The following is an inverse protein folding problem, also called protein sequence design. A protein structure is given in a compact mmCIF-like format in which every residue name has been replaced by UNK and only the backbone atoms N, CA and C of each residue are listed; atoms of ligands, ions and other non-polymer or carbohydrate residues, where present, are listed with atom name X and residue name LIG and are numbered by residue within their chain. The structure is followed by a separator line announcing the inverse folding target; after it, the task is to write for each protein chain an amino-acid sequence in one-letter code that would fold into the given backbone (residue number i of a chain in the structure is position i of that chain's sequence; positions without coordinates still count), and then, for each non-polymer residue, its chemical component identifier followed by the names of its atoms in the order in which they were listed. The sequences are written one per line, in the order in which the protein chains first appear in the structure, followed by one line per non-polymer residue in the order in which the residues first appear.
data_IF_728966574197
#
_entry.id   IF_728966574197
#
_cell.length_a   1.000
_cell.length_b   1.000
_cell.length_c   1.000
_cell.angle_alpha   90.00
_cell.angle_beta   90.00
_cell.angle_gamma   90.00
#
_symmetry.space_group_name_H-M   'P 1'
#
loop_
_entity.id
_entity.type
_entity.pdbx_description
1 polymer ?
#
# COMPACT_ATOMS: atom_id res chain seq x y z
N UNK A 1 -27.70 0.91 25.49
CA UNK A 1 -27.67 0.72 24.71
C UNK A 1 -28.72 1.41 23.61
N UNK A 2 -28.45 2.60 23.21
CA UNK A 2 -29.53 3.54 22.58
C UNK A 2 -29.49 3.70 20.98
N UNK A 3 -30.68 2.64 20.60
CA UNK A 3 -30.64 2.97 19.38
C UNK A 3 -31.58 3.81 18.93
N UNK A 4 -31.30 4.77 18.13
CA UNK A 4 -33.20 5.40 17.49
C UNK A 4 -33.83 4.48 16.48
N UNK A 5 -34.57 5.11 15.75
CA UNK A 5 -34.98 4.57 14.49
C UNK A 5 -34.08 4.20 13.55
N UNK A 6 -34.61 3.39 12.50
CA UNK A 6 -34.02 3.54 11.19
C UNK A 6 -33.27 4.53 10.74
N UNK A 7 -31.99 4.26 10.30
CA UNK A 7 -31.56 5.27 9.39
C UNK A 7 -31.50 5.21 8.13
N UNK A 8 -32.47 6.03 7.59
CA UNK A 8 -33.02 5.75 6.61
C UNK A 8 -31.84 6.64 5.21
N UNK A 9 -31.16 7.55 5.69
CA UNK A 9 -29.98 8.11 4.42
C UNK A 9 -29.02 6.49 4.06
N UNK A 10 -29.04 5.74 5.66
CA UNK A 10 -27.82 5.06 5.32
C UNK A 10 -28.09 3.82 4.30
N UNK A 11 -29.66 3.58 4.65
CA UNK A 11 -30.24 2.76 4.22
C UNK A 11 -30.28 2.92 2.59
N UNK A 12 -30.76 4.01 2.13
CA UNK A 12 -30.68 4.74 0.71
C UNK A 12 -29.65 4.71 0.14
N UNK A 13 -28.50 5.03 0.83
CA UNK A 13 -27.35 4.95 0.81
C UNK A 13 -26.26 3.64 0.25
N UNK A 14 -27.29 2.44 0.77
CA UNK A 14 -26.50 1.06 0.82
C UNK A 14 -27.50 0.77 -0.53
N UNK A 15 -28.86 1.30 -0.79
CA UNK A 15 -29.30 0.63 -2.02
C UNK A 15 -28.77 1.01 -3.13
N UNK A 16 -28.33 2.64 -3.11
CA UNK A 16 -27.91 3.02 -4.56
C UNK A 16 -26.41 2.22 -4.74
N UNK A 17 -25.79 1.85 -3.32
CA UNK A 17 -24.57 1.03 -3.90
C UNK A 17 -24.84 -0.21 -4.46
N UNK A 18 -25.63 -1.02 -3.42
CA UNK A 18 -25.52 -2.26 -4.16
C UNK A 18 -26.47 -2.61 -5.45
N UNK A 19 -26.95 -0.98 -5.94
CA UNK A 19 -27.41 -1.14 -7.36
C UNK A 19 -26.60 -1.26 -8.58
N UNK A 20 -25.42 -0.15 -7.81
CA UNK A 20 -24.18 0.10 -8.63
C UNK A 20 -22.99 -1.14 -8.61
N UNK A 21 -23.14 -1.89 -7.95
CA UNK A 21 -22.31 -3.27 -7.46
C UNK A 21 -22.93 -4.00 -8.69
N UNK A 22 -23.84 -4.17 -8.82
CA UNK A 22 -24.87 -5.24 -9.36
C UNK A 22 -24.95 -4.44 -11.45
N UNK A 23 -23.91 -3.73 -11.67
CA UNK A 23 -23.63 -3.34 -13.44
C UNK A 23 -22.10 -4.24 -14.13
N UNK A 24 -22.70 -4.48 -15.12
CA UNK A 24 -21.49 -4.79 -15.74
C UNK A 24 -20.01 -4.03 -15.88
N UNK A 25 -20.01 -2.55 -15.56
CA UNK A 25 -18.81 -2.14 -15.07
C UNK A 25 -18.33 -1.76 -13.66
N UNK A 26 -18.98 -2.03 -12.60
CA UNK A 26 -18.24 -2.59 -11.40
C UNK A 26 -18.05 -3.73 -11.83
N UNK A 27 -17.98 -4.94 -12.00
CA UNK A 27 -17.82 -6.09 -12.48
C UNK A 27 -16.53 -6.34 -13.35
N UNK A 28 -16.45 -5.14 -14.09
CA UNK A 28 -14.63 -4.76 -15.02
C UNK A 28 -14.26 -4.37 -13.96
N UNK A 29 -14.40 -3.02 -13.14
CA UNK A 29 -13.79 -2.34 -12.15
C UNK A 29 -13.14 -3.65 -11.45
N UNK A 30 -13.88 -4.84 -10.73
CA UNK A 30 -13.48 -5.49 -9.76
C UNK A 30 -12.41 -6.44 -10.40
N UNK A 31 -12.57 -6.91 -11.34
CA UNK A 31 -11.52 -7.75 -12.39
C UNK A 31 -10.07 -7.03 -12.82
N UNK A 32 -10.25 -5.75 -12.88
CA UNK A 32 -9.04 -4.70 -13.11
C UNK A 32 -8.50 -4.91 -11.66
N UNK A 33 -9.09 -4.66 -10.83
CA UNK A 33 -8.38 -4.50 -9.13
C UNK A 33 -7.29 -6.05 -8.69
N UNK A 34 -8.23 -7.14 -9.20
CA UNK A 34 -7.31 -8.57 -8.88
C UNK A 34 -6.74 -8.72 -9.78
N UNK A 35 -6.35 -8.10 -10.88
CA UNK A 35 -5.40 -7.94 -12.06
C UNK A 35 -4.27 -7.16 -11.92
N UNK A 36 -4.70 -6.06 -11.07
CA UNK A 36 -3.50 -5.31 -10.53
C UNK A 36 -2.70 -5.85 -9.84
N UNK A 37 -3.58 -6.39 -8.45
CA UNK A 37 -3.16 -6.66 -7.44
C UNK A 37 -2.04 -8.10 -7.68
N UNK A 38 -2.72 -8.67 -8.94
CA UNK A 38 -1.65 -10.23 -9.31
C UNK A 38 -0.32 -9.79 -9.42
N UNK A 39 -0.72 -8.49 -10.58
CA UNK A 39 0.46 -7.87 -11.42
C UNK A 39 1.53 -7.35 -10.50
N UNK A 40 1.15 -6.60 -9.45
CA UNK A 40 2.01 -6.17 -8.59
C UNK A 40 2.32 -7.20 -7.04
N UNK A 41 1.88 -7.73 -7.29
CA UNK A 41 2.51 -9.27 -6.20
C UNK A 41 3.44 -9.98 -6.88
N UNK A 42 3.30 -10.29 -8.21
CA UNK A 42 4.08 -10.78 -8.94
C UNK A 42 5.72 -10.03 -9.65
N UNK A 43 5.42 -8.76 -9.69
CA UNK A 43 6.66 -7.68 -9.85
C UNK A 43 7.53 -7.25 -9.02
N UNK A 44 6.78 -7.93 -7.33
CA UNK A 44 7.61 -7.93 -6.23
C UNK A 44 8.12 -9.40 -5.74
N UNK A 45 7.89 -10.18 -6.23
CA UNK A 45 8.16 -11.62 -6.18
C UNK A 45 9.22 -11.93 -7.35
N UNK A 46 9.29 -11.36 -8.40
CA UNK A 46 10.06 -11.07 -9.25
C UNK A 46 11.61 -10.33 -8.98
N UNK A 47 11.30 -9.50 -8.34
CA UNK A 47 12.36 -8.54 -7.51
C UNK A 47 13.33 -9.21 -6.61
N UNK A 48 12.82 -10.59 -6.34
CA UNK A 48 13.01 -11.25 -4.71
C UNK A 48 12.54 -10.98 -3.11
N UNK A 49 10.94 -10.32 -3.53
CA UNK A 49 10.14 -9.73 -2.22
C UNK A 49 9.37 -10.81 -1.87
N UNK A 50 9.47 -11.39 -0.68
CA UNK A 50 8.74 -12.30 -0.31
C UNK A 50 7.28 -11.90 0.64
N UNK A 51 5.94 -12.55 -0.22
CA UNK A 51 4.98 -12.05 0.02
C UNK A 51 4.36 -13.51 0.89
N UNK A 52 3.19 -13.05 1.83
CA UNK A 52 2.73 -13.90 2.69
C UNK A 52 1.52 -14.95 1.10
N UNK A 53 1.75 -15.80 1.91
CA UNK A 53 1.12 -16.76 0.53
C UNK A 53 1.05 -16.83 -0.93
N UNK A 54 2.75 -16.59 -1.02
CA UNK A 54 3.45 -16.17 -2.07
C UNK A 54 2.55 -16.16 -3.44
N UNK A 55 1.66 -14.97 -3.06
CA UNK A 55 0.46 -13.66 -3.63
C UNK A 55 -0.52 -13.48 -3.41
N UNK A 56 -1.01 -13.17 -4.26
CA UNK A 56 -3.00 -12.91 -4.01
C UNK A 56 -3.61 -13.52 -4.79
N UNK A 57 -5.00 -14.01 -4.74
CA UNK A 57 -6.07 -13.68 -5.26
C UNK A 57 -7.77 -13.08 -4.85
N UNK A 58 -7.26 -11.93 -3.93
CA UNK A 58 -8.05 -10.63 -3.46
C UNK A 58 -7.56 -9.32 -4.30
N UNK A 59 -7.80 -8.27 -3.43
CA UNK A 59 -7.43 -6.73 -4.38
C UNK A 59 -5.63 -6.56 -3.24
N UNK A 60 -5.34 -7.29 -1.90
CA UNK A 60 -4.62 -6.97 -1.40
C UNK A 60 -3.51 -7.78 -1.13
N UNK A 61 -2.13 -7.10 -1.04
CA UNK A 61 -0.80 -8.07 -1.23
C UNK A 61 -0.62 -8.01 0.16
N UNK A 62 0.16 -9.19 0.77
CA UNK A 62 0.93 -8.74 2.34
C UNK A 62 2.18 -9.24 2.27
N UNK A 63 3.29 -8.30 2.32
CA UNK A 63 4.26 -7.89 2.17
C UNK A 63 5.27 -8.39 3.46
N UNK A 64 6.29 -9.54 3.25
CA UNK A 64 6.96 -9.62 4.10
C UNK A 64 7.99 -8.97 4.47
N UNK A 65 8.86 -7.90 5.10
CA UNK A 65 9.75 -7.55 5.49
C UNK A 65 10.96 -8.36 6.41
N UNK A 66 10.71 -8.91 6.81
CA UNK A 66 11.64 -9.42 8.09
C UNK A 66 12.99 -9.76 7.13
N UNK A 67 13.26 -10.11 5.73
CA UNK A 67 13.88 -10.96 5.00
C UNK A 67 14.83 -9.36 4.82
N UNK A 68 14.92 -8.12 5.02
CA UNK A 68 15.43 -6.71 4.95
C UNK A 68 15.94 -6.48 6.59
N UNK A 69 15.66 -7.09 7.38
CA UNK A 69 15.71 -6.79 8.92
C UNK A 69 15.26 -5.31 9.17
N UNK A 70 13.97 -4.87 8.59
CA UNK A 70 13.16 -3.74 8.68
C UNK A 70 11.99 -3.91 9.21
N UNK A 71 10.90 -3.50 10.05
CA UNK A 71 9.68 -3.21 10.53
C UNK A 71 8.74 -2.71 9.42
N UNK A 72 7.64 -3.83 9.57
CA UNK A 72 6.04 -2.33 8.75
C UNK A 72 6.23 -1.12 9.24
N UNK A 73 6.69 -0.77 10.17
CA UNK A 73 6.68 0.38 11.14
C UNK A 73 7.68 1.81 10.22
N UNK A 74 8.49 1.12 10.34
CA UNK A 74 9.72 1.57 9.41
C UNK A 74 9.34 2.26 7.61
N UNK A 75 8.62 0.87 7.74
CA UNK A 75 8.80 1.35 5.61
C UNK A 75 7.35 1.97 5.94
N UNK A 76 5.86 2.31 6.48
CA UNK A 76 4.83 2.75 6.95
C UNK A 76 5.63 4.24 6.61
N UNK A 77 6.33 4.53 7.58
CA UNK A 77 6.62 5.75 8.16
C UNK A 77 7.78 6.09 6.62
N UNK A 78 8.29 5.63 5.83
CA UNK A 78 9.52 5.90 4.54
C UNK A 78 8.35 6.33 3.22
N UNK A 79 7.38 5.59 3.56
CA UNK A 79 6.18 5.34 2.18
C UNK A 79 5.65 6.58 2.17
N UNK A 80 5.18 6.82 4.05
CA UNK A 80 4.32 8.29 4.06
C UNK A 80 5.09 9.51 3.42
N UNK A 81 5.77 9.78 3.25
CA UNK A 81 7.43 10.44 3.26
C UNK A 81 7.09 10.81 1.78
N UNK A 82 7.30 9.75 1.13
CA UNK A 82 7.14 9.65 -0.64
C UNK A 82 5.80 9.57 -0.92
N UNK A 83 4.53 9.96 -0.27
CA UNK A 83 2.82 10.44 -0.10
C UNK A 83 2.66 8.90 -0.88
N UNK A 84 2.98 7.63 -0.41
CA UNK A 84 2.57 6.28 -0.72
C UNK A 84 1.61 6.20 0.45
N UNK A 85 0.59 5.66 0.78
CA UNK A 85 -0.14 5.44 1.95
C UNK A 85 -0.38 4.06 1.88
N UNK A 86 0.19 3.10 2.47
CA UNK A 86 0.23 1.85 2.94
C UNK A 86 -0.17 1.72 4.79
N UNK A 87 -0.19 0.71 5.09
CA UNK A 87 -0.45 0.66 6.67
C UNK A 87 0.24 -0.72 6.91
N UNK A 88 1.21 -0.56 7.86
CA UNK A 88 1.94 -1.73 8.86
C UNK A 88 0.80 -2.84 9.02
N UNK A 89 1.12 -3.94 9.17
CA UNK A 89 0.51 -5.19 9.34
C UNK A 89 1.38 -6.47 9.59
N UNK A 90 0.89 -7.33 10.80
CA UNK A 90 1.18 -8.51 11.11
C UNK A 90 1.62 -9.58 10.55
N UNK A 91 2.83 -10.29 10.15
CA UNK A 91 2.71 -11.18 9.24
C UNK A 91 2.87 -12.47 10.32
N UNK A 92 2.57 -13.56 9.70
CA UNK A 92 2.67 -14.96 10.70
C UNK A 92 4.40 -15.15 11.41
N UNK A 93 4.16 -15.58 12.77
CA UNK A 93 5.60 -15.74 13.69
C UNK A 93 5.92 -14.29 13.98
N UNK A 94 5.18 -13.34 13.62
CA UNK A 94 5.52 -12.18 14.49
C UNK A 94 4.99 -12.13 16.07
N UNK A 95 5.92 -11.51 16.93
CA UNK A 95 6.42 -11.68 18.39
C UNK A 95 4.88 -10.44 18.70
N UNK A 96 4.89 -9.00 18.35
CA UNK A 96 4.02 -8.19 18.55
C UNK A 96 3.50 -7.47 17.43
N UNK A 97 2.25 -6.73 17.60
CA UNK A 97 1.46 -6.47 17.08
C UNK A 97 1.69 -4.75 16.88
N UNK A 98 2.82 -4.34 18.07
CA UNK A 98 3.62 -3.22 17.71
C UNK A 98 4.22 -3.07 17.09
N UNK A 99 5.14 -3.75 16.55
CA UNK A 99 6.35 -3.79 15.80
C UNK A 99 6.08 -5.02 14.51
N UNK A 100 4.71 -4.97 14.07
CA UNK A 100 4.61 -5.75 12.71
C UNK A 100 5.57 -5.85 11.93
N UNK A 101 6.07 -7.18 11.14
CA UNK A 101 7.11 -7.63 10.28
C UNK A 101 6.44 -7.09 8.82
N UNK A 102 5.54 -6.77 8.35
CA UNK A 102 4.95 -6.81 6.92
C UNK A 102 4.33 -5.75 7.28
N UNK A 103 3.90 -4.91 5.86
CA UNK A 103 2.76 -4.53 5.27
C UNK A 103 1.89 -4.61 4.32
N UNK A 104 0.66 -4.01 4.29
CA UNK A 104 -0.65 -4.28 3.72
C UNK A 104 -0.73 -3.47 2.53
N UNK A 105 -0.67 -3.80 1.44
CA UNK A 105 -0.45 -3.09 0.05
C UNK A 105 -2.11 -3.87 -0.42
N UNK A 106 -2.62 -2.44 -1.32
CA UNK A 106 -4.21 -2.57 -1.84
C UNK A 106 -3.94 -2.02 -3.10
N UNK A 107 -4.87 -2.26 -4.36
CA UNK A 107 -4.78 -1.63 -5.52
C UNK A 107 -6.44 -1.22 -5.80
N UNK A 108 -7.55 -0.91 -5.19
CA UNK A 108 -8.73 -0.49 -5.28
C UNK A 108 -8.54 1.12 -5.51
N UNK A 109 -7.85 2.04 -4.78
CA UNK A 109 -7.93 3.08 -5.09
C UNK A 109 -6.99 3.56 -5.87
N UNK A 110 -6.43 2.93 -6.49
CA UNK A 110 -5.09 2.83 -7.54
C UNK A 110 -6.27 2.28 -9.30
N UNK A 111 -6.74 1.66 -8.86
CA UNK A 111 -7.52 1.11 -9.80
C UNK A 111 -8.72 2.51 -10.55
N UNK A 112 -9.57 2.97 -9.38
CA UNK A 112 -10.43 3.83 -9.44
C UNK A 112 -9.38 5.10 -10.37
N UNK A 113 -8.56 5.42 -10.35
CA UNK A 113 -7.22 6.55 -10.44
C UNK A 113 -7.43 6.11 -12.22
N UNK A 114 -7.70 5.12 -12.42
CA UNK A 114 -7.37 4.09 -13.60
C UNK A 114 -5.89 3.92 -14.21
N UNK A 115 -5.19 3.37 -13.17
CA UNK A 115 -4.23 2.53 -13.25
C UNK A 115 -4.32 1.06 -13.23
N UNK A 116 -3.34 0.86 -14.45
CA UNK A 116 -3.61 -0.54 -14.93
C UNK A 116 -2.49 -1.39 -14.61
N UNK A 117 -2.04 -2.53 -15.03
CA UNK A 117 -0.96 -3.91 -15.11
C UNK A 117 0.21 -3.39 -14.98
N UNK A 118 0.69 -2.16 -16.11
CA UNK A 118 2.01 -1.21 -16.41
C UNK A 118 2.10 -1.06 -15.26
N UNK A 119 1.57 0.06 -14.92
CA UNK A 119 2.11 0.85 -13.56
C UNK A 119 2.11 0.22 -12.60
N UNK A 120 1.45 -0.86 -12.43
CA UNK A 120 1.85 -1.75 -11.19
C UNK A 120 3.66 -2.11 -10.85
N UNK A 121 3.95 -2.48 -12.24
CA UNK A 121 5.24 -2.53 -11.54
C UNK A 121 6.43 -1.53 -11.58
N UNK A 122 5.85 0.11 -12.42
CA UNK A 122 6.76 0.92 -11.79
C UNK A 122 6.46 1.22 -9.99
N UNK A 123 5.11 0.91 -9.57
CA UNK A 123 4.92 1.15 -8.14
C UNK A 123 5.93 0.41 -7.69
N UNK A 124 5.73 -1.31 -7.55
CA UNK A 124 6.87 -2.04 -6.91
C UNK A 124 8.12 -1.62 -7.11
N UNK A 125 8.36 -1.14 -8.31
CA UNK A 125 9.78 -0.18 -8.25
C UNK A 125 10.39 0.61 -7.61
N UNK A 126 8.90 1.71 -7.35
CA UNK A 126 9.07 2.57 -5.60
C UNK A 126 8.94 1.62 -5.10
N UNK A 127 8.25 0.88 -3.92
CA UNK A 127 7.87 0.07 -2.90
C UNK A 127 9.20 -0.74 -2.68
N UNK A 128 10.06 -1.22 -3.43
CA UNK A 128 11.30 -2.32 -3.47
C UNK A 128 13.01 -0.95 -3.08
N UNK A 129 13.00 -0.16 -3.87
CA UNK A 129 13.77 0.74 -3.85
C UNK A 129 13.54 1.82 -2.25
N UNK A 130 12.17 1.65 -1.60
CA UNK A 130 11.89 2.55 -0.09
C UNK A 130 12.45 1.71 0.34
N UNK A 131 12.29 0.40 0.49
CA UNK A 131 13.10 -0.59 1.57
C UNK A 131 14.89 -0.57 1.67
N UNK A 132 15.13 -0.77 0.16
CA UNK A 132 16.61 -0.56 -0.09
C UNK A 132 17.27 1.04 1.03
N UNK A 133 15.91 2.31 0.91
CA UNK A 133 16.21 3.63 1.23
C UNK A 133 16.50 3.16 2.80
N UNK A 134 15.57 2.35 3.65
CA UNK A 134 14.85 1.90 5.09
C UNK A 134 16.21 1.54 5.50
N UNK A 135 17.01 0.34 5.07
CA UNK A 135 17.91 -0.17 5.50
C UNK A 135 19.39 1.08 5.78
N UNK A 136 19.60 1.64 4.26
CA UNK A 136 20.75 2.59 4.46
C UNK A 136 20.17 3.82 5.82
N UNK A 137 19.25 4.14 5.62
CA UNK A 137 18.82 4.96 6.89
C UNK A 137 18.90 4.36 8.31
N UNK A 138 18.53 2.88 8.61
CA UNK A 138 18.70 2.32 9.38
C UNK A 138 19.70 2.00 10.16
N UNK A 139 20.73 1.97 9.12
CA UNK A 139 22.11 1.45 9.34
C UNK A 139 23.15 3.04 9.98
N UNK A 140 22.56 3.76 9.06
CA UNK A 140 23.42 5.36 9.93
C UNK A 140 23.03 5.90 10.89
N UNK A 141 21.38 6.18 11.70
CA UNK A 141 20.93 6.51 12.32
C UNK A 141 20.59 5.40 13.25
N UNK A 142 20.34 4.15 13.27
CA UNK A 142 20.43 3.03 14.19
C UNK A 142 18.87 2.34 14.01
N UNK A 143 18.73 1.35 15.17
CA UNK A 143 17.83 0.82 15.03
C UNK A 143 16.26 0.68 15.65
N UNK A 144 16.30 2.04 16.46
CA UNK A 144 14.72 2.45 17.37
C UNK A 144 14.43 3.49 16.18
N UNK A 145 13.17 2.94 16.13
CA UNK A 145 11.95 3.81 15.29
C UNK A 145 11.51 5.13 15.71
N UNK A 146 12.35 5.76 16.59
CA UNK A 146 12.84 7.26 17.11
C UNK A 146 13.66 7.54 16.37
N UNK A 147 14.95 7.23 16.30
CA UNK A 147 16.44 7.05 15.62
C UNK A 147 15.69 7.20 14.13
N UNK A 148 15.69 6.42 13.14
CA UNK A 148 15.11 6.07 12.39
C UNK A 148 14.27 7.18 11.38
N UNK A 149 13.33 7.58 12.31
CA UNK A 149 12.50 8.52 11.78
C UNK A 149 13.24 10.01 11.79
N UNK A 150 14.89 10.48 13.41
CA UNK A 150 15.42 11.50 12.69
C UNK A 150 15.80 11.23 11.26
N UNK A 151 16.44 10.21 10.94
CA UNK A 151 17.54 10.11 9.93
C UNK A 151 16.65 10.14 8.51
N UNK A 152 15.52 9.86 9.01
CA UNK A 152 14.30 10.00 7.84
C UNK A 152 13.97 11.19 7.00
N UNK A 153 13.75 12.12 8.49
CA UNK A 153 13.21 13.64 7.97
C UNK A 153 14.35 14.50 7.32
N UNK A 154 15.76 13.80 7.19
CA UNK A 154 17.21 14.75 6.82
C UNK A 154 17.51 13.88 5.50
N UNK A 155 16.90 13.09 5.08
CA UNK A 155 16.90 12.92 4.34
C UNK A 155 16.43 12.89 2.63
N UNK A 156 17.64 13.15 2.09
CA UNK A 156 17.35 14.22 0.43
C UNK A 156 16.80 13.21 -0.76
N UNK A 157 17.64 11.93 -0.21
CA UNK A 157 16.95 11.29 -1.34
C UNK A 157 15.62 10.93 -1.55
N UNK A 158 15.08 10.19 -0.13
CA UNK A 158 13.65 9.88 0.04
C UNK A 158 12.94 11.23 -0.15
N UNK A 159 13.14 12.29 0.11
CA UNK A 159 12.26 13.65 -0.58
C UNK A 159 12.19 13.86 -2.10
N UNK A 160 13.55 13.73 -2.66
CA UNK A 160 13.20 13.63 -4.31
C UNK A 160 12.63 12.14 -4.71
N UNK A 161 12.57 11.02 -3.90
CA UNK A 161 11.80 9.77 -4.63
C UNK A 161 10.12 10.21 -4.54
N UNK A 162 9.78 11.28 -3.03
CA UNK A 162 8.66 11.60 -3.17
C UNK A 162 8.11 12.38 -4.36
N UNK A 163 8.84 13.26 -4.84
CA UNK A 163 8.78 14.15 -6.08
C UNK A 163 8.24 13.32 -6.98
N UNK A 164 9.59 12.57 -7.26
CA UNK A 164 9.19 11.31 -8.41
C UNK A 164 7.63 10.68 -8.55
N UNK A 165 7.20 10.23 -7.13
CA UNK A 165 6.27 9.69 -7.16
C UNK A 165 4.85 10.26 -7.23
N UNK A 166 5.13 11.59 -6.68
CA UNK A 166 3.95 12.78 -7.07
C UNK A 166 4.03 12.75 -8.31
N UNK A 167 4.94 13.19 -8.92
CA UNK A 167 4.94 13.45 -10.63
C UNK A 167 4.40 12.38 -11.12
N UNK A 168 4.54 10.80 -10.73
CA UNK A 168 3.63 9.71 -11.21
C UNK A 168 2.59 9.71 -11.61
N UNK A 169 1.70 10.10 -9.64
CA UNK A 169 0.57 10.29 -9.24
C UNK A 169 -0.30 11.30 -10.08
N UNK A 170 0.57 12.71 -10.62
CA UNK A 170 -0.56 13.53 -10.91
C UNK A 170 -0.65 13.14 -12.16
N UNK A 171 -0.38 12.26 -13.17
CA UNK A 171 -0.43 11.49 -14.23
C UNK A 171 -1.73 11.11 -14.03
N UNK A 172 -2.34 10.81 -12.73
CA UNK A 172 -4.04 9.77 -13.45
C UNK A 172 -4.91 10.91 -12.43
N UNK A 173 -6.14 11.50 -12.91
CA UNK A 173 -7.39 11.67 -12.10
C UNK A 173 -7.87 11.26 -10.92
N UNK A 174 -7.87 12.42 -9.76
CA UNK A 174 -8.70 12.16 -8.37
C UNK A 174 -10.32 12.02 -8.69
N UNK A 175 -10.71 11.25 -8.34
CA UNK A 175 -12.40 11.10 -8.54
C UNK A 175 -12.79 11.89 -7.99
N UNK A 176 -13.72 12.74 -8.08
CA UNK A 176 -14.59 13.84 -7.33
C UNK A 176 -13.85 15.28 -7.18
N UNK A 177 -12.99 15.38 -7.75
CA UNK A 177 -12.17 16.50 -7.95
C UNK A 177 -11.77 17.23 -9.55
#
# INVERSE_FOLDING_TARGET
MHQGGPHNVSIAALAVQLKEVNTPEFKKYSEQVVSNSKTLANALMAKGEKLICSGTINHLVMWDLRQHGVTGSKIEKILDVMHITTNKNSVVGDKSAVNPGGIRLGTPALTTRGMTEEHMEIIADFLVRSVKMAKDIQEKSGKKLVDFVAGLNESEEVKAMGEEVTAFAKQFSIPGV
#
